data_IF_670776876893
#
_entry.id   IF_670776876893
#
_cell.length_a   1.000
_cell.length_b   1.000
_cell.length_c   1.000
_cell.angle_alpha   90.00
_cell.angle_beta   90.00
_cell.angle_gamma   90.00
#
_symmetry.space_group_name_H-M   'P 1'
#
loop_
_entity.id
_entity.type
_entity.pdbx_description
1 polymer ?
#
# COMPACT_ATOMS: atom_id res chain seq x y z
N UNK A 1 -11.70 10.92 31.48
CA UNK A 1 -12.01 9.52 31.62
C UNK A 1 -12.30 8.60 32.65
N UNK A 2 -12.19 7.46 32.00
CA UNK A 2 -12.06 5.32 33.37
C UNK A 2 -10.22 5.60 33.55
N UNK A 3 -9.67 5.39 34.96
CA UNK A 3 -8.37 5.20 34.78
C UNK A 3 -8.41 4.52 36.26
N UNK A 4 -7.26 3.60 35.98
CA UNK A 4 -6.35 2.91 37.08
C UNK A 4 -5.29 2.71 37.12
N UNK A 5 -4.75 3.84 38.60
CA UNK A 5 -3.82 3.63 39.14
C UNK A 5 -3.24 2.52 39.89
N UNK A 6 -1.61 2.09 39.85
CA UNK A 6 -1.50 0.72 40.17
C UNK A 6 -0.13 1.21 41.28
N UNK A 7 0.54 1.43 42.88
CA UNK A 7 1.41 1.80 43.68
C UNK A 7 2.03 0.72 43.60
N UNK A 8 3.45 0.19 42.93
CA UNK A 8 4.03 -0.91 43.13
C UNK A 8 4.72 -1.26 44.63
N UNK A 9 5.04 -0.15 45.36
CA UNK A 9 5.54 -0.38 46.59
C UNK A 9 6.83 0.35 46.61
N UNK A 10 7.86 0.86 45.75
CA UNK A 10 9.14 0.81 45.63
C UNK A 10 8.68 2.43 45.16
N UNK A 11 8.29 3.18 45.19
CA UNK A 11 7.72 4.57 44.80
C UNK A 11 7.67 4.93 43.17
N UNK A 12 7.38 3.73 42.69
CA UNK A 12 6.88 3.42 41.04
C UNK A 12 5.24 3.74 41.33
N UNK A 13 4.19 4.22 40.16
CA UNK A 13 2.97 4.07 40.24
C UNK A 13 3.35 3.95 38.67
N UNK A 14 1.98 3.23 38.02
CA UNK A 14 1.58 2.76 36.64
C UNK A 14 -0.02 3.12 36.32
N UNK A 15 -0.34 3.80 35.37
CA UNK A 15 -1.60 4.70 35.04
C UNK A 15 -1.90 3.82 33.94
N UNK A 16 -3.19 3.63 33.74
CA UNK A 16 -3.84 3.13 32.48
C UNK A 16 -4.96 4.16 32.79
N UNK A 17 -5.38 4.64 31.36
CA UNK A 17 -6.53 5.63 31.05
C UNK A 17 -7.01 5.09 29.93
N UNK A 18 -8.23 5.68 29.46
CA UNK A 18 -9.68 5.40 28.60
C UNK A 18 -10.12 4.04 28.73
N UNK A 19 -10.08 3.58 30.29
CA UNK A 19 -11.01 2.57 30.18
C UNK A 19 -12.47 2.70 29.77
N UNK A 20 -13.34 1.55 29.35
CA UNK A 20 -14.59 2.18 29.14
C UNK A 20 -15.65 2.45 29.94
N UNK A 21 -16.61 2.87 29.49
CA UNK A 21 -17.97 3.48 30.62
C UNK A 21 -19.10 3.40 30.81
N UNK A 22 -19.97 2.06 30.51
CA UNK A 22 -21.29 2.20 30.28
C UNK A 22 -21.64 0.98 30.58
N UNK A 23 -22.79 0.79 31.08
CA UNK A 23 -23.65 -0.49 31.77
C UNK A 23 -22.79 -0.64 33.07
N UNK A 24 -22.48 0.41 34.04
CA UNK A 24 -21.89 0.18 34.98
C UNK A 24 -20.65 -0.78 35.87
N UNK A 25 -19.89 -1.25 34.71
CA UNK A 25 -18.90 -2.35 35.03
C UNK A 25 -17.75 -2.47 33.92
N UNK A 26 -16.69 -1.05 34.28
CA UNK A 26 -15.65 -1.03 33.09
C UNK A 26 -14.75 -0.55 34.02
N UNK A 27 -14.24 -0.63 35.44
CA UNK A 27 -12.96 -0.80 36.07
C UNK A 27 -13.21 -2.22 36.63
N UNK A 28 -12.29 -3.36 36.56
CA UNK A 28 -12.67 -3.99 37.66
C UNK A 28 -12.01 -4.00 38.88
N UNK A 29 -11.40 -3.01 39.10
CA UNK A 29 -10.45 -2.89 40.87
C UNK A 29 -10.99 -2.22 41.61
N UNK A 30 -11.19 -1.98 43.22
CA UNK A 30 -11.28 -1.19 43.97
C UNK A 30 -10.19 -0.33 44.00
N UNK A 31 -10.17 1.11 44.63
CA UNK A 31 -9.11 1.39 45.53
C UNK A 31 -8.88 0.22 46.78
N UNK A 32 -7.38 0.59 46.99
CA UNK A 32 -7.16 -0.14 47.82
C UNK A 32 -6.87 -1.82 47.71
N UNK A 33 -7.38 -2.28 46.66
CA UNK A 33 -7.24 -3.55 46.24
C UNK A 33 -6.00 -4.00 45.97
N UNK A 34 -5.25 -5.15 46.48
CA UNK A 34 -3.63 -5.73 46.09
C UNK A 34 -4.11 -6.29 44.73
N UNK A 35 -2.76 -5.91 43.76
CA UNK A 35 -3.28 -6.38 42.56
C UNK A 35 -1.89 -7.08 41.98
N UNK A 36 -2.31 -8.28 41.51
CA UNK A 36 -0.91 -9.06 40.76
C UNK A 36 -0.63 -8.34 39.55
N UNK A 37 0.87 -9.03 38.58
CA UNK A 37 1.10 -8.56 37.46
C UNK A 37 -0.47 -9.29 36.42
N UNK A 38 -0.98 -10.44 36.87
CA UNK A 38 -2.12 -11.44 36.14
C UNK A 38 -3.27 -10.46 36.33
N UNK A 39 -3.71 -9.53 37.39
CA UNK A 39 -4.87 -9.07 37.43
C UNK A 39 -5.26 -8.12 36.55
N UNK A 40 -6.49 -8.65 35.57
CA UNK A 40 -7.73 -7.87 35.31
C UNK A 40 -7.97 -6.20 35.70
N UNK A 41 -7.57 -5.32 35.59
CA UNK A 41 -7.76 -4.14 36.16
C UNK A 41 -9.03 -3.41 35.16
N UNK A 42 -9.65 -3.43 33.99
CA UNK A 42 -10.63 -3.08 33.69
C UNK A 42 -10.64 -3.74 32.18
N UNK A 43 -11.26 -3.07 31.54
CA UNK A 43 -11.56 -3.04 29.47
C UNK A 43 -11.09 -1.75 29.03
N UNK A 44 -10.09 -2.36 27.74
CA UNK A 44 -9.96 -1.41 26.64
C UNK A 44 -11.32 -0.23 26.10
N UNK A 45 -11.38 1.28 26.34
CA UNK A 45 -12.37 1.88 25.79
C UNK A 45 -11.69 3.15 25.02
N UNK A 46 -12.62 4.39 25.32
CA UNK A 46 -12.24 5.35 24.75
C UNK A 46 -13.14 6.82 25.25
N UNK A 47 -13.22 6.57 27.05
CA UNK A 47 -13.15 8.17 27.80
C UNK A 47 -12.26 8.26 28.10
N UNK A 48 -12.97 10.14 28.52
CA UNK A 48 -11.90 11.44 28.47
C UNK A 48 -11.23 11.90 27.12
N UNK A 49 -10.71 12.54 27.15
CA UNK A 49 -9.75 13.31 25.77
C UNK A 49 -9.48 12.96 25.01
N UNK A 50 -9.83 11.88 23.92
CA UNK A 50 -9.26 11.60 23.03
C UNK A 50 -9.83 11.05 21.84
N UNK A 51 -8.68 11.23 20.91
CA UNK A 51 -8.85 11.51 19.16
C UNK A 51 -8.91 10.20 18.06
N UNK A 52 -8.62 8.94 18.80
CA UNK A 52 -7.62 7.96 18.06
C UNK A 52 -8.73 6.00 18.01
N UNK A 53 -10.41 6.51 18.63
CA UNK A 53 -10.98 5.01 18.98
C UNK A 53 -10.47 4.20 19.86
N UNK A 54 -11.30 3.37 20.36
CA UNK A 54 -10.33 2.22 21.56
C UNK A 54 -9.12 2.14 21.75
N UNK A 55 -8.42 2.31 22.88
CA UNK A 55 -6.93 2.25 23.24
C UNK A 55 -6.85 2.71 24.53
N UNK A 56 -5.59 1.94 24.61
CA UNK A 56 -5.22 2.38 25.66
C UNK A 56 -3.58 2.95 26.63
N UNK A 57 -4.22 4.38 27.80
CA UNK A 57 -2.72 5.26 27.63
C UNK A 57 -2.82 4.96 28.84
N UNK A 58 -0.90 4.19 28.44
CA UNK A 58 -0.13 4.26 29.79
C UNK A 58 0.72 4.66 29.96
N UNK A 59 1.19 5.29 31.56
CA UNK A 59 2.33 6.15 31.95
C UNK A 59 3.22 5.54 33.07
N UNK A 60 4.46 5.98 33.31
CA UNK A 60 4.52 5.17 34.68
C UNK A 60 5.30 6.84 35.33
N UNK A 61 4.85 6.59 36.41
CA UNK A 61 5.75 7.44 37.16
C UNK A 61 6.31 7.50 38.36
N UNK A 62 6.98 8.40 38.88
CA UNK A 62 8.08 7.97 40.13
C UNK A 62 7.89 9.50 41.50
N UNK A 63 7.33 8.60 42.42
CA UNK A 63 7.46 9.33 43.58
C UNK A 63 8.39 10.63 43.87
N UNK A 64 9.51 10.90 43.32
CA UNK A 64 10.20 11.97 43.40
C UNK A 64 10.32 12.78 42.08
N UNK A 65 10.08 11.87 40.21
CA UNK A 65 10.97 12.25 39.27
C UNK A 65 9.26 12.59 38.42
N UNK A 66 8.32 12.59 38.84
CA UNK A 66 7.33 12.41 38.61
C UNK A 66 7.31 11.69 37.10
N UNK A 67 6.36 11.83 36.01
CA UNK A 67 6.00 10.88 35.04
C UNK A 67 7.63 10.72 34.39
N UNK A 68 8.25 9.40 33.99
CA UNK A 68 8.99 9.13 33.75
C UNK A 68 9.01 8.29 31.98
N UNK A 69 10.04 8.08 31.56
CA UNK A 69 9.68 8.13 30.05
C UNK A 69 9.69 6.40 30.35
N UNK A 70 8.72 5.74 29.45
CA UNK A 70 8.44 4.50 29.36
C UNK A 70 10.11 3.43 28.73
N UNK A 71 10.78 3.81 27.97
CA UNK A 71 11.64 3.54 27.50
C UNK A 71 12.95 3.00 28.10
N UNK A 72 12.79 4.02 29.54
CA UNK A 72 13.86 3.18 30.24
C UNK A 72 13.52 1.88 31.23
N UNK A 73 12.59 1.52 30.93
CA UNK A 73 11.84 -0.32 31.58
C UNK A 73 11.40 -0.79 30.70
N UNK A 74 11.67 -0.49 29.13
CA UNK A 74 10.94 -1.23 28.10
C UNK A 74 11.79 -0.96 26.82
N UNK A 75 12.99 -2.33 25.80
CA UNK A 75 13.04 -1.83 25.59
C UNK A 75 12.16 -1.93 24.19
N UNK A 76 12.45 -0.78 22.95
CA UNK A 76 11.31 -0.87 21.65
C UNK A 76 11.91 -1.72 21.13
N UNK A 77 12.59 -2.62 21.12
CA UNK A 77 12.95 -4.01 20.32
C UNK A 77 12.22 -5.48 21.35
N UNK A 78 12.05 -5.05 22.42
CA UNK A 78 11.35 -5.81 23.35
C UNK A 78 9.91 -6.01 22.87
N UNK A 79 9.09 -4.92 22.62
CA UNK A 79 7.98 -4.53 22.41
C UNK A 79 7.53 -4.71 20.96
N UNK A 80 7.47 -5.89 20.44
CA UNK A 80 7.16 -5.88 18.74
C UNK A 80 5.53 -5.32 18.94
N UNK A 81 5.59 -4.02 18.37
CA UNK A 81 4.17 -3.46 18.30
C UNK A 81 3.56 -4.05 17.15
N UNK A 82 2.32 -4.93 17.41
CA UNK A 82 1.70 -5.92 16.88
C UNK A 82 0.57 -5.30 16.50
N UNK A 83 0.14 -4.78 15.80
CA UNK A 83 -1.09 -4.27 15.38
C UNK A 83 -2.37 -5.01 15.33
N UNK A 84 -2.04 -6.65 15.05
CA UNK A 84 -2.89 -7.81 15.18
C UNK A 84 -2.39 -9.20 15.16
N UNK A 85 -1.56 -8.99 16.34
CA UNK A 85 -1.32 -10.27 16.71
C UNK A 85 -2.18 -11.34 16.88
N UNK A 86 -2.79 -10.85 17.69
CA UNK A 86 -4.63 -11.80 18.48
C UNK A 86 -4.62 -12.17 17.34
N UNK A 87 -4.76 -11.82 16.09
CA UNK A 87 -5.56 -12.07 14.88
C UNK A 87 -4.41 -13.47 13.68
N UNK A 88 -3.54 -13.42 14.19
CA UNK A 88 -2.95 -14.86 13.59
C UNK A 88 -3.38 -15.63 14.29
N UNK A 89 -3.72 -16.62 13.48
CA UNK A 89 -3.83 -18.07 13.70
C UNK A 89 -2.80 -19.20 13.96
N UNK A 90 -1.56 -18.60 13.41
CA UNK A 90 -0.49 -19.14 14.03
C UNK A 90 0.08 -19.03 15.60
N UNK A 91 -0.39 -18.06 15.98
CA UNK A 91 0.14 -18.18 17.52
C UNK A 91 -0.55 -18.74 18.43
N UNK A 92 0.20 -19.80 18.98
CA UNK A 92 -0.28 -20.29 19.92
C UNK A 92 -0.23 -19.28 21.51
N UNK A 93 -0.84 -18.63 21.64
CA UNK A 93 -1.21 -17.74 23.15
C UNK A 93 -1.98 -19.46 23.70
N UNK A 94 -1.02 -19.33 24.75
CA UNK A 94 -1.82 -20.00 25.58
C UNK A 94 -3.28 -19.70 26.32
N UNK A 95 -3.68 -18.76 25.70
CA UNK A 95 -5.12 -18.28 26.80
C UNK A 95 -6.09 -19.74 27.51
N UNK A 96 -5.93 -19.57 28.74
CA UNK A 96 -6.55 -20.08 29.78
C UNK A 96 -7.82 -19.94 29.23
N UNK A 97 -8.15 -21.08 28.35
CA UNK A 97 -9.92 -20.80 28.20
C UNK A 97 -10.75 -20.60 29.13
N UNK A 98 -11.40 -19.46 29.67
CA UNK A 98 -12.63 -19.09 29.98
C UNK A 98 -13.41 -18.97 28.95
N UNK A 99 -14.23 -20.64 28.42
CA UNK A 99 -15.26 -20.14 27.90
C UNK A 99 -16.55 -19.25 28.34
N UNK A 100 -16.68 -18.26 28.12
CA UNK A 100 -18.14 -17.86 27.94
C UNK A 100 -19.05 -18.26 27.19
N UNK A 101 -19.62 -19.13 27.24
CA UNK A 101 -21.15 -19.23 27.19
C UNK A 101 -22.29 -18.31 26.82
N UNK A 102 -22.15 -16.75 25.80
CA UNK A 102 -22.91 -15.82 26.53
C UNK A 102 -24.58 -16.21 26.75
N UNK A 103 -25.06 -15.74 27.75
CA UNK A 103 -26.18 -16.02 28.36
C UNK A 103 -27.38 -15.83 27.46
N UNK A 104 -28.37 -17.13 27.49
CA UNK A 104 -29.73 -16.83 26.76
C UNK A 104 -30.08 -15.38 27.37
N UNK A 105 -30.32 -14.46 26.57
CA UNK A 105 -31.48 -13.85 26.32
C UNK A 105 -32.68 -14.03 25.32
N UNK A 106 -33.91 -14.30 25.83
CA UNK A 106 -35.00 -14.55 25.06
C UNK A 106 -35.47 -13.94 23.60
N UNK A 107 -34.43 -12.98 22.99
CA UNK A 107 -34.42 -12.61 22.10
C UNK A 107 -33.11 -12.50 20.98
N UNK A 108 -32.64 -13.64 20.51
CA UNK A 108 -31.45 -13.72 19.91
C UNK A 108 -31.42 -13.16 18.35
N UNK A 109 -30.74 -12.32 17.77
CA UNK A 109 -30.97 -11.87 16.43
C UNK A 109 -31.57 -12.85 15.35
N UNK A 110 -31.32 -13.65 15.05
CA UNK A 110 -32.12 -14.58 14.16
C UNK A 110 -33.63 -14.87 15.02
N UNK A 111 -34.26 -14.81 15.57
CA UNK A 111 -35.60 -14.73 16.39
C UNK A 111 -36.14 -13.31 15.57
N UNK A 112 -35.31 -12.30 16.24
CA UNK A 112 -36.25 -11.29 15.76
C UNK A 112 -36.30 -11.15 14.33
N UNK A 113 -35.12 -11.48 13.71
CA UNK A 113 -35.45 -11.47 12.02
C UNK A 113 -36.17 -12.26 11.43
N UNK A 114 -36.19 -13.88 12.26
CA UNK A 114 -37.67 -14.07 11.73
C UNK A 114 -38.99 -13.89 12.01
N UNK A 115 -39.12 -13.56 13.37
CA UNK A 115 -40.23 -12.69 13.57
C UNK A 115 -41.02 -11.60 12.84
N UNK A 116 -39.79 -10.69 12.55
CA UNK A 116 -40.20 -9.84 11.22
C UNK A 116 -40.66 -10.19 10.15
N UNK A 117 -40.04 -11.20 9.48
CA UNK A 117 -40.01 -12.06 8.33
C UNK A 117 -41.51 -12.68 8.07
N UNK A 118 -42.05 -13.15 9.18
CA UNK A 118 -43.02 -13.43 9.34
C UNK A 118 -44.15 -12.92 9.64
N UNK A 119 -44.59 -11.64 10.45
CA UNK A 119 -44.99 -10.36 10.36
C UNK A 119 -45.25 -9.71 9.16
N UNK A 120 -44.30 -9.52 7.94
CA UNK A 120 -44.22 -9.01 7.00
C UNK A 120 -44.83 -9.80 5.63
N UNK A 121 -44.72 -11.32 6.23
CA UNK A 121 -45.46 -12.05 5.43
C UNK A 121 -47.00 -12.24 5.39
N UNK A 122 -47.52 -12.28 6.37
CA UNK A 122 -48.36 -12.29 7.22
C UNK A 122 -49.58 -11.13 6.53
N UNK A 123 -48.71 -10.03 6.61
CA UNK A 123 -49.12 -8.70 6.17
C UNK A 123 -49.40 -8.74 5.11
N UNK A 124 -48.44 -9.06 3.96
CA UNK A 124 -48.94 -9.57 2.58
C UNK A 124 -49.88 -10.32 2.16
N UNK A 125 -49.65 -11.46 3.15
CA UNK A 125 -50.83 -12.20 3.31
C UNK A 125 -52.56 -11.73 3.31
N UNK A 126 -52.93 -11.69 4.34
CA UNK A 126 -53.96 -11.11 5.49
C UNK A 126 -54.29 -9.24 5.02
N UNK A 127 -53.38 -8.79 5.00
CA UNK A 127 -53.63 -7.09 4.56
C UNK A 127 -52.73 -6.73 3.29
N UNK A 128 -53.09 -6.70 2.42
CA UNK A 128 -51.84 -6.29 0.80
C UNK A 128 -52.04 -4.28 0.81
N UNK A 129 -53.59 -4.62 1.40
CA UNK A 129 -53.43 -2.70 0.91
C UNK A 129 -52.87 -2.27 2.04
N UNK A 130 -52.54 -2.85 3.07
CA UNK A 130 -51.79 -1.98 4.36
C UNK A 130 -50.18 -1.78 3.61
N UNK A 131 -49.72 -2.84 2.95
CA UNK A 131 -48.44 -2.96 2.85
C UNK A 131 -48.62 -2.31 1.11
N UNK A 132 -49.80 -2.21 0.46
CA UNK A 132 -49.53 -1.51 -0.75
C UNK A 132 -49.75 0.46 -0.56
N UNK A 133 -50.49 0.43 1.20
CA UNK A 133 -50.74 2.24 1.24
C UNK A 133 -49.20 2.63 1.29
N UNK A 134 -48.63 1.73 2.31
CA UNK A 134 -47.41 1.72 3.07
C UNK A 134 -45.93 1.70 2.00
N UNK A 135 -45.95 0.79 0.77
CA UNK A 135 -45.28 0.73 -0.36
C UNK A 135 -45.11 2.40 -1.05
N UNK A 136 -46.61 2.56 -1.21
CA UNK A 136 -47.21 4.11 -1.78
C UNK A 136 -46.73 4.95 -1.50
N UNK A 137 -46.67 5.20 0.02
CA UNK A 137 -46.26 6.37 0.91
C UNK A 137 -45.07 6.64 0.85
N UNK A 138 -44.45 5.56 0.96
CA UNK A 138 -42.73 5.39 0.82
C UNK A 138 -42.39 5.80 -0.49
N UNK A 139 -43.03 5.23 -1.26
CA UNK A 139 -42.90 5.95 -2.98
C UNK A 139 -42.80 6.75 -3.50
N UNK A 140 -44.14 7.77 -3.00
CA UNK A 140 -44.51 9.33 -2.96
C UNK A 140 -43.71 10.34 -2.28
N UNK A 141 -42.78 9.92 -1.18
CA UNK A 141 -41.65 10.41 -0.10
C UNK A 141 -40.96 10.22 -1.20
N UNK A 142 -40.39 9.54 -2.35
CA UNK A 142 -38.77 9.08 -2.73
C UNK A 142 -39.40 9.74 -4.05
N UNK A 143 -40.47 10.04 -4.70
CA UNK A 143 -40.89 10.60 -5.80
C UNK A 143 -40.42 12.40 -5.73
N UNK A 144 -41.41 12.55 -4.22
CA UNK A 144 -40.91 14.12 -3.99
C UNK A 144 -39.40 14.66 -4.30
N UNK A 145 -38.58 13.49 -3.50
CA UNK A 145 -37.38 13.79 -3.15
C UNK A 145 -36.48 13.84 -4.67
N UNK A 146 -36.65 12.70 -5.83
CA UNK A 146 -36.25 13.14 -6.81
C UNK A 146 -37.28 13.85 -8.33
N UNK A 147 -38.15 14.14 -7.59
CA UNK A 147 -39.01 15.53 -8.29
C UNK A 147 -38.47 17.01 -7.62
N UNK A 148 -37.74 17.00 -6.62
CA UNK A 148 -36.73 18.36 -6.71
C UNK A 148 -35.47 17.97 -7.71
N UNK A 149 -35.21 17.42 -8.14
CA UNK A 149 -34.15 16.89 -8.85
C UNK A 149 -34.77 16.89 -10.84
N UNK A 150 -35.69 17.04 -11.24
CA UNK A 150 -36.50 16.63 -12.45
C UNK A 150 -37.66 17.84 -13.00
N UNK A 151 -37.18 19.21 -13.26
CA UNK A 151 -38.21 20.15 -14.20
C UNK A 151 -37.77 19.53 -15.48
N UNK A 152 -36.91 18.76 -16.31
CA UNK A 152 -36.51 18.23 -17.82
C UNK A 152 -37.06 17.67 -18.11
N UNK A 153 -37.55 16.38 -17.09
CA UNK A 153 -38.26 14.95 -18.25
C UNK A 153 -39.74 14.89 -18.60
N UNK A 154 -40.42 15.93 -18.34
CA UNK A 154 -41.74 16.00 -18.89
C UNK A 154 -41.67 16.10 -20.35
N UNK A 155 -41.99 14.80 -21.40
CA UNK A 155 -42.82 14.98 -22.16
C UNK A 155 -43.05 13.57 -23.00
N UNK A 156 -43.81 12.70 -23.39
CA UNK A 156 -43.91 11.75 -24.59
C UNK A 156 -43.11 9.90 -24.29
N UNK A 157 -43.64 9.68 -22.83
CA UNK A 157 -44.12 8.19 -22.76
C UNK A 157 -45.18 7.71 -21.97
N UNK A 158 -45.82 6.45 -23.15
CA UNK A 158 -47.54 5.97 -22.86
C UNK A 158 -47.66 5.47 -21.23
N UNK A 159 -48.15 5.73 -19.99
CA UNK A 159 -48.58 5.83 -19.40
C UNK A 159 -49.07 4.48 -18.34
N UNK A 160 -48.52 2.78 -19.19
CA UNK A 160 -48.93 1.76 -18.97
C UNK A 160 -48.01 0.82 -18.46
N UNK A 161 -46.91 0.98 -19.17
CA UNK A 161 -45.48 0.58 -19.13
C UNK A 161 -44.53 1.09 -17.86
N UNK A 162 -44.86 2.00 -18.01
CA UNK A 162 -43.31 2.74 -16.92
C UNK A 162 -44.27 2.59 -15.43
N UNK A 163 -45.47 2.23 -15.07
CA UNK A 163 -45.74 1.62 -13.46
C UNK A 163 -45.37 0.47 -13.01
N UNK A 164 -45.23 -0.68 -14.21
CA UNK A 164 -44.44 -2.21 -14.05
C UNK A 164 -42.75 -1.78 -13.79
N UNK A 165 -42.32 -1.17 -14.97
CA UNK A 165 -40.82 -0.81 -14.79
C UNK A 165 -40.39 0.22 -13.25
N UNK A 166 -40.95 0.67 -12.92
CA UNK A 166 -40.91 1.78 -11.78
C UNK A 166 -40.79 1.01 -10.58
N UNK A 167 -42.04 -0.31 -10.52
CA UNK A 167 -42.09 -0.86 -9.21
C UNK A 167 -40.87 -1.89 -9.19
N UNK A 168 -40.78 -2.15 -10.40
CA UNK A 168 -39.18 -3.05 -10.74
C UNK A 168 -37.96 -2.37 -9.84
N UNK A 169 -37.70 -1.38 -10.70
CA UNK A 169 -36.48 -0.81 -10.43
C UNK A 169 -36.49 0.35 -8.58
N UNK A 170 -37.83 0.30 -8.28
CA UNK A 170 -38.23 0.41 -6.75
C UNK A 170 -37.87 -0.43 -5.79
N UNK A 171 -38.25 -1.72 -6.02
CA UNK A 171 -37.75 -2.85 -5.41
C UNK A 171 -36.92 -3.86 -5.62
N UNK A 172 -36.83 -4.26 -6.88
CA UNK A 172 -36.02 -5.12 -7.34
C UNK A 172 -34.76 -4.70 -6.85
N UNK A 173 -34.18 -3.79 -7.57
CA UNK A 173 -32.87 -3.07 -7.06
C UNK A 173 -32.47 -2.84 -5.97
N UNK A 174 -33.11 -2.35 -4.99
CA UNK A 174 -32.63 -2.61 -3.95
C UNK A 174 -32.71 -3.58 -2.90
N UNK A 175 -33.38 -4.87 -3.44
CA UNK A 175 -33.69 -6.32 -2.69
C UNK A 175 -32.39 -6.82 -3.70
N UNK A 176 -31.98 -6.80 -4.74
CA UNK A 176 -31.04 -7.30 -5.70
C UNK A 176 -29.24 -6.36 -4.91
N UNK A 177 -29.57 -4.87 -4.75
CA UNK A 177 -28.16 -4.31 -4.02
C UNK A 177 -27.66 -4.82 -3.04
N UNK A 178 -29.15 -5.03 -2.05
CA UNK A 178 -29.02 -5.39 -0.62
C UNK A 178 -28.68 -6.99 -0.47
N UNK A 179 -28.87 -7.93 -1.07
CA UNK A 179 -28.76 -9.75 -1.54
C UNK A 179 -27.18 -9.59 -2.08
N UNK A 180 -26.69 -8.52 -2.95
CA UNK A 180 -25.78 -8.78 -3.80
C UNK A 180 -24.32 -8.08 -2.39
N UNK A 181 -24.69 -7.13 -1.97
CA UNK A 181 -23.78 -6.67 -0.21
C UNK A 181 -23.70 -7.63 0.53
N UNK A 182 -24.96 -8.57 0.83
CA UNK A 182 -24.77 -9.40 1.92
C UNK A 182 -23.99 -10.57 1.60
N UNK A 183 -24.48 -11.30 0.33
CA UNK A 183 -23.88 -12.36 -0.63
C UNK A 183 -22.13 -11.99 -0.50
N UNK A 184 -21.67 -10.61 -0.97
CA UNK A 184 -20.56 -10.32 -1.55
C UNK A 184 -19.39 -10.32 0.10
N UNK A 185 -20.42 -9.86 1.49
CA UNK A 185 -19.99 -9.66 2.18
C UNK A 185 -19.53 -11.30 2.88
N UNK A 186 -21.01 -12.26 2.78
CA UNK A 186 -20.18 -13.22 3.04
C UNK A 186 -19.39 -14.19 2.66
N UNK A 187 -19.10 -14.13 1.08
CA UNK A 187 -17.92 -14.81 0.40
C UNK A 187 -16.54 -13.81 0.67
N UNK A 188 -16.69 -12.73 0.76
CA UNK A 188 -15.21 -12.23 1.62
C UNK A 188 -14.97 -12.92 2.79
N UNK A 189 -15.85 -13.37 3.63
CA UNK A 189 -15.64 -13.59 5.09
C UNK A 189 -15.16 -14.73 4.70
N UNK A 190 -15.84 -15.60 3.73
CA UNK A 190 -15.25 -17.09 3.60
C UNK A 190 -14.25 -17.20 2.97
N UNK A 191 -14.09 -16.45 2.13
CA UNK A 191 -12.68 -16.10 1.38
C UNK A 191 -11.14 -15.34 2.24
N UNK A 192 -11.47 -15.14 3.87
CA UNK A 192 -10.63 -14.26 4.39
C UNK A 192 -10.70 -12.77 3.66
N UNK A 193 -11.26 -12.25 3.06
CA UNK A 193 -10.72 -11.13 2.18
C UNK A 193 -11.25 -9.71 3.29
N UNK A 194 -10.27 -9.13 3.19
CA UNK A 194 -10.22 -7.80 4.19
C UNK A 194 -11.69 -6.93 3.55
N UNK A 195 -12.51 -6.22 4.71
CA UNK A 195 -13.44 -5.26 3.87
C UNK A 195 -12.54 -3.88 3.47
N UNK A 196 -11.38 -3.65 3.68
CA UNK A 196 -10.56 -2.46 3.37
C UNK A 196 -10.01 -2.59 2.02
N UNK A 197 -9.83 -3.75 1.87
CA UNK A 197 -9.26 -4.54 0.30
C UNK A 197 -10.41 -3.77 -0.93
N UNK A 198 -11.59 -4.34 -0.07
CA UNK A 198 -12.98 -3.63 -1.15
C UNK A 198 -13.43 -2.09 -1.02
N UNK A 199 -13.56 -1.74 -0.10
CA UNK A 199 -13.46 -0.24 -0.28
C UNK A 199 -12.12 0.55 -1.18
N UNK A 200 -10.94 -0.23 -0.88
CA UNK A 200 -9.54 -0.27 -2.03
C UNK A 200 -10.14 -0.06 -3.23
N UNK A 201 -10.86 -1.24 -3.79
CA UNK A 201 -11.14 -2.18 -5.10
C UNK A 201 -12.60 -1.20 -5.78
N UNK A 202 -13.31 -0.60 -4.34
CA UNK A 202 -14.40 0.56 -5.06
C UNK A 202 -13.37 2.33 -5.26
N UNK A 203 -12.99 2.38 -4.65
CA UNK A 203 -11.64 3.65 -4.70
C UNK A 203 -10.85 3.93 -5.75
N UNK A 204 -10.44 2.69 -6.06
CA UNK A 204 -9.28 2.24 -7.16
C UNK A 204 -9.32 1.95 -8.30
N UNK A 205 -10.18 0.89 -8.92
CA UNK A 205 -10.75 0.24 -9.64
C UNK A 205 -11.15 -1.15 -9.56
N UNK A 206 -11.98 -1.87 -10.74
CA UNK A 206 -12.39 -2.96 -10.12
C UNK A 206 -11.63 -4.32 -10.43
N UNK A 207 -10.03 -4.05 -10.76
CA UNK A 207 -9.31 -5.28 -11.00
C UNK A 207 -7.89 -4.67 -10.61
N UNK A 208 -6.85 -4.78 -9.56
CA UNK A 208 -5.50 -4.93 -9.70
C UNK A 208 -5.09 -5.39 -11.13
N UNK A 209 -4.39 -4.86 -11.92
CA UNK A 209 -3.90 -5.69 -12.52
C UNK A 209 -2.49 -5.99 -12.41
N UNK A 210 -2.56 -7.49 -11.85
CA UNK A 210 -1.46 -8.04 -11.22
C UNK A 210 -0.28 -7.78 -12.34
N UNK A 211 0.64 -7.04 -12.03
CA UNK A 211 2.08 -6.89 -12.93
C UNK A 211 2.54 -8.42 -12.90
N UNK A 212 3.16 -8.40 -14.06
CA UNK A 212 4.14 -10.05 -14.40
C UNK A 212 5.37 -10.01 -13.52
N UNK A 213 5.72 -8.87 -13.00
CA UNK A 213 7.14 -8.69 -12.52
C UNK A 213 8.51 -8.72 -13.72
N UNK A 214 9.42 -9.43 -12.83
CA UNK A 214 10.67 -8.96 -13.53
C UNK A 214 10.32 -10.34 -14.69
N UNK A 215 10.23 -10.03 -15.81
CA UNK A 215 10.92 -11.50 -16.40
C UNK A 215 12.15 -11.64 -17.10
N UNK A 216 12.67 -12.97 -17.12
CA UNK A 216 13.82 -13.15 -17.09
C UNK A 216 14.82 -13.19 -18.53
N UNK A 217 15.46 -12.43 -19.00
CA UNK A 217 15.74 -12.33 -20.41
C UNK A 217 15.36 -11.32 -21.18
N UNK A 218 13.99 -10.49 -20.28
CA UNK A 218 13.17 -9.77 -21.33
C UNK A 218 14.30 -8.47 -21.05
N UNK A 219 14.08 -7.21 -21.97
CA UNK A 219 14.44 -5.95 -21.63
C UNK A 219 13.87 -5.15 -21.40
N UNK A 220 14.32 -3.92 -20.50
CA UNK A 220 14.01 -2.97 -20.45
C UNK A 220 13.89 -1.26 -20.39
N UNK A 221 12.91 -0.68 -20.56
CA UNK A 221 13.13 0.89 -20.66
C UNK A 221 12.79 1.50 -19.23
N UNK A 222 13.28 2.34 -18.85
CA UNK A 222 12.89 2.83 -17.70
C UNK A 222 13.18 4.47 -17.50
N UNK A 223 12.18 4.93 -17.24
CA UNK A 223 12.18 6.60 -16.67
C UNK A 223 12.28 6.37 -15.45
N UNK A 224 13.43 7.22 -15.20
CA UNK A 224 13.86 7.74 -13.55
C UNK A 224 13.66 8.79 -13.19
N UNK A 225 12.92 9.58 -12.22
CA UNK A 225 13.26 10.65 -11.60
C UNK A 225 12.23 11.32 -10.35
N UNK A 226 12.27 12.18 -10.08
CA UNK A 226 11.33 12.91 -8.97
C UNK A 226 10.14 13.53 -9.83
N UNK A 227 8.87 13.07 -9.56
CA UNK A 227 7.72 13.62 -9.55
C UNK A 227 7.85 14.89 -9.47
N UNK A 228 7.05 15.89 -9.81
CA UNK A 228 6.62 17.23 -9.24
C UNK A 228 7.95 17.93 -8.85
N UNK A 229 8.97 18.19 -9.29
CA UNK A 229 10.57 18.88 -9.31
C UNK A 229 10.52 19.69 -10.48
N UNK A 230 10.37 19.76 -11.16
CA UNK A 230 10.35 20.62 -12.34
C UNK A 230 11.62 20.34 -13.20
N UNK A 231 11.84 19.06 -12.60
CA UNK A 231 13.55 18.53 -13.59
C UNK A 231 13.37 17.33 -13.93
N UNK A 232 14.17 16.74 -15.11
CA UNK A 232 14.01 15.26 -15.28
C UNK A 232 12.67 14.26 -16.42
N UNK A 233 12.57 13.61 -16.86
CA UNK A 233 11.49 13.58 -17.60
C UNK A 233 10.05 13.01 -16.57
N UNK A 234 10.45 12.57 -15.70
CA UNK A 234 9.33 12.36 -14.70
C UNK A 234 8.83 13.72 -13.72
N UNK A 235 9.86 14.33 -13.26
CA UNK A 235 9.47 16.01 -12.98
C UNK A 235 8.14 16.81 -13.24
N UNK A 236 7.86 16.24 -14.79
CA UNK A 236 7.24 17.40 -15.52
C UNK A 236 5.41 17.40 -15.40
N UNK A 237 5.41 15.92 -14.23
CA UNK A 237 4.22 15.48 -13.59
C UNK A 237 4.15 15.51 -12.58
N UNK A 238 2.93 15.21 -12.15
CA UNK A 238 2.00 15.11 -10.25
C UNK A 238 1.67 13.41 -10.80
N UNK A 239 1.29 13.25 -11.58
CA UNK A 239 -0.18 12.35 -11.89
C UNK A 239 0.53 11.39 -12.58
N UNK A 240 0.04 9.91 -11.72
CA UNK A 240 0.54 8.55 -12.08
C UNK A 240 0.18 8.34 -13.67
N UNK A 241 -1.10 8.90 -14.24
CA UNK A 241 -1.19 8.50 -15.11
C UNK A 241 -0.22 9.00 -16.19
N UNK A 242 0.18 10.60 -16.11
CA UNK A 242 0.95 10.60 -16.99
C UNK A 242 2.42 10.46 -16.85
N UNK A 243 2.87 9.57 -15.72
CA UNK A 243 4.23 9.29 -15.14
C UNK A 243 4.27 7.77 -16.13
N UNK A 244 3.47 6.99 -16.17
CA UNK A 244 3.14 5.94 -17.26
C UNK A 244 3.04 6.15 -18.25
N UNK A 245 2.32 7.22 -18.93
CA UNK A 245 2.67 7.89 -20.32
C UNK A 245 4.22 7.94 -20.71
N UNK A 246 4.64 8.54 -19.48
CA UNK A 246 6.41 9.32 -19.86
C UNK A 246 7.00 7.74 -19.91
N UNK A 247 6.75 6.23 -19.31
CA UNK A 247 7.58 5.41 -19.42
C UNK A 247 7.15 4.81 -20.69
N UNK A 248 6.05 4.79 -21.21
CA UNK A 248 5.35 3.99 -22.76
C UNK A 248 6.07 5.30 -23.89
N UNK A 249 6.43 6.20 -23.64
CA UNK A 249 7.04 7.20 -24.57
C UNK A 249 8.12 6.75 -25.06
N UNK A 250 9.36 6.63 -23.32
CA UNK A 250 10.37 6.27 -23.77
C UNK A 250 10.77 4.94 -24.22
N UNK A 251 10.05 3.86 -23.60
CA UNK A 251 9.76 2.67 -24.71
C UNK A 251 9.81 2.72 -26.12
N UNK A 252 8.76 3.62 -26.47
CA UNK A 252 8.35 3.88 -27.94
C UNK A 252 10.11 4.39 -28.28
N UNK A 253 10.50 5.35 -27.95
CA UNK A 253 11.82 5.84 -28.71
C UNK A 253 13.07 4.72 -28.82
N UNK A 254 13.26 3.65 -27.55
CA UNK A 254 13.84 2.77 -27.49
C UNK A 254 13.88 1.72 -28.53
N UNK A 255 12.44 1.39 -28.53
CA UNK A 255 11.84 0.69 -29.36
C UNK A 255 12.25 0.63 -31.12
N UNK A 256 11.87 2.05 -30.94
CA UNK A 256 12.45 2.79 -32.61
C UNK A 256 13.75 2.70 -32.94
N UNK A 257 14.73 2.93 -32.20
CA UNK A 257 16.48 2.88 -32.11
C UNK A 257 17.33 1.70 -31.99
N UNK A 258 16.30 0.70 -30.95
CA UNK A 258 16.74 -0.82 -30.85
C UNK A 258 16.35 -1.77 -31.80
N UNK A 259 15.12 -1.31 -32.33
CA UNK A 259 14.38 -2.53 -32.48
C UNK A 259 13.90 -3.63 -31.83
N UNK A 260 13.83 -3.14 -30.84
CA UNK A 260 14.08 -4.36 -29.68
C UNK A 260 12.44 -3.99 -28.83
N UNK A 261 11.77 -4.71 -28.24
CA UNK A 261 10.65 -3.94 -27.83
C UNK A 261 10.74 -3.94 -26.11
N UNK A 262 11.03 -3.45 -25.40
CA UNK A 262 10.98 -3.24 -24.08
C UNK A 262 10.06 -2.89 -23.58
N UNK A 263 9.64 -3.78 -22.02
CA UNK A 263 8.95 -3.25 -20.76
C UNK A 263 9.17 -2.01 -20.10
N UNK A 264 8.06 -1.14 -20.12
CA UNK A 264 8.33 0.26 -19.90
C UNK A 264 8.50 -0.04 -18.33
N UNK A 265 8.99 0.96 -17.89
CA UNK A 265 9.50 0.93 -16.27
C UNK A 265 9.24 2.83 -16.07
N UNK A 266 8.28 2.92 -14.96
CA UNK A 266 8.35 3.78 -14.06
C UNK A 266 9.51 3.47 -12.91
N UNK A 267 10.66 4.97 -12.65
CA UNK A 267 10.97 4.44 -11.51
C UNK A 267 10.95 5.76 -10.44
N UNK A 268 10.00 6.06 -9.30
CA UNK A 268 9.61 7.52 -8.77
C UNK A 268 10.29 7.21 -7.31
N UNK A 269 11.05 8.26 -7.45
CA UNK A 269 11.07 8.57 -6.24
C UNK A 269 10.19 9.68 -5.17
N UNK A 270 9.92 9.15 -4.34
CA UNK A 270 8.96 9.61 -3.55
C UNK A 270 9.29 10.79 -2.68
N UNK A 271 8.64 12.07 -2.33
CA UNK A 271 8.64 13.06 -1.84
C UNK A 271 6.95 13.43 -1.49
N UNK A 272 7.12 15.04 -0.72
CA UNK A 272 6.01 15.59 -0.54
C UNK A 272 4.43 15.82 -1.67
N UNK A 273 4.74 15.39 -2.54
CA UNK A 273 3.88 15.88 -3.71
C UNK A 273 3.66 14.34 -4.23
N UNK A 274 4.44 13.38 -4.28
CA UNK A 274 4.38 12.22 -5.15
C UNK A 274 4.69 10.90 -3.84
N UNK A 275 3.42 10.91 -2.80
CA UNK A 275 3.75 10.28 -1.74
C UNK A 275 3.32 8.64 -1.77
N UNK A 276 2.70 7.81 -0.86
CA UNK A 276 2.44 6.37 -0.71
C UNK A 276 1.39 6.09 -1.53
N UNK A 277 0.14 6.96 -1.84
CA UNK A 277 -1.03 7.20 -2.47
C UNK A 277 -0.79 7.27 -4.08
N UNK A 278 -0.21 8.40 -4.53
CA UNK A 278 -0.08 8.19 -5.87
C UNK A 278 1.47 7.18 -6.43
N UNK A 279 2.47 6.47 -5.81
CA UNK A 279 2.92 5.46 -6.04
C UNK A 279 2.18 4.15 -5.86
N UNK A 280 0.88 4.38 -5.37
CA UNK A 280 -0.02 2.88 -5.15
C UNK A 280 -0.62 2.68 -6.48
N UNK A 281 -1.39 4.16 -6.95
CA UNK A 281 -1.88 4.52 -8.27
C UNK A 281 -1.27 4.18 -9.06
N UNK A 282 -0.51 4.84 -9.36
CA UNK A 282 1.27 4.49 -10.20
C UNK A 282 1.31 3.07 -10.98
N UNK A 283 1.07 1.85 -9.94
CA UNK A 283 1.38 0.35 -9.75
C UNK A 283 0.27 0.24 -10.73
N UNK A 284 -1.47 0.60 -10.77
CA UNK A 284 -2.66 0.12 -11.53
C UNK A 284 -2.11 1.07 -13.23
N UNK A 285 -1.74 1.88 -13.01
CA UNK A 285 -1.41 2.90 -14.19
C UNK A 285 -0.36 2.17 -15.33
N UNK A 286 0.79 1.49 -14.40
CA UNK A 286 1.76 0.62 -15.29
C UNK A 286 1.51 -0.57 -15.83
N UNK A 287 0.60 -1.24 -14.57
CA UNK A 287 0.57 -2.55 -14.85
C UNK A 287 -0.69 -2.38 -16.27
N UNK A 288 -1.53 -1.42 -15.98
CA UNK A 288 -2.43 -1.17 -17.37
C UNK A 288 -1.75 -1.59 -18.84
N UNK A 289 -0.48 -0.84 -18.88
CA UNK A 289 0.62 -0.74 -19.76
C UNK A 289 1.70 -1.68 -20.12
N UNK A 290 1.24 -3.16 -19.46
CA UNK A 290 1.85 -4.63 -18.92
C UNK A 290 3.52 -3.99 -18.85
N UNK A 291 3.57 -2.57 -17.61
CA UNK A 291 4.78 -2.06 -17.49
C UNK A 291 4.73 -2.32 -15.93
N UNK A 292 6.27 -1.81 -15.24
CA UNK A 292 6.38 -2.26 -13.96
C UNK A 292 6.57 -0.94 -13.71
N UNK A 293 6.14 -0.55 -12.14
CA UNK A 293 6.09 0.19 -11.37
C UNK A 293 7.41 0.23 -10.04
N UNK A 294 8.66 0.59 -10.08
CA UNK A 294 9.47 0.89 -8.72
C UNK A 294 9.37 2.00 -8.26
N UNK A 295 9.62 1.89 -6.84
CA UNK A 295 9.81 2.85 -6.01
C UNK A 295 11.09 2.92 -5.61
N UNK A 296 11.77 4.64 -5.30
CA UNK A 296 12.96 4.82 -5.19
C UNK A 296 12.64 5.62 -4.17
N UNK A 297 12.99 5.15 -2.79
CA UNK A 297 13.12 5.54 -1.60
C UNK A 297 14.38 5.90 -1.22
N UNK A 298 15.40 6.33 -1.79
CA UNK A 298 16.90 6.73 -1.93
C UNK A 298 17.83 6.06 -0.83
N UNK A 299 18.21 6.64 0.12
CA UNK A 299 18.92 6.11 1.16
C UNK A 299 18.17 5.21 2.36
N UNK A 300 17.33 5.15 2.00
CA UNK A 300 15.85 4.75 3.29
C UNK A 300 15.24 3.42 3.37
N UNK A 301 16.00 2.79 4.04
CA UNK A 301 15.95 0.58 3.75
C UNK A 301 14.61 0.41 4.76
N UNK A 302 14.52 1.51 5.80
CA UNK A 302 13.52 1.42 6.68
C UNK A 302 12.04 1.84 6.06
N UNK A 303 11.96 2.61 5.09
CA UNK A 303 10.92 2.91 4.19
C UNK A 303 10.88 2.13 2.79
N UNK A 304 11.76 1.54 2.42
CA UNK A 304 11.56 0.28 1.75
C UNK A 304 10.94 -0.82 2.64
N UNK A 305 11.49 -1.24 3.78
CA UNK A 305 10.66 -2.60 4.21
C UNK A 305 9.29 -1.94 4.40
N UNK A 306 8.48 -0.71 4.75
CA UNK A 306 7.45 -0.20 5.04
C UNK A 306 7.03 -0.48 3.47
N UNK A 307 6.76 0.22 2.42
CA UNK A 307 6.16 0.11 1.10
C UNK A 307 6.36 -1.09 0.70
N UNK A 308 7.53 -2.46 1.07
CA UNK A 308 7.53 -3.47 0.84
C UNK A 308 5.66 -4.12 1.54
N UNK A 309 5.73 -4.18 2.88
CA UNK A 309 4.88 -4.67 3.52
C UNK A 309 3.79 -3.97 2.87
N UNK A 310 3.58 -2.83 3.02
CA UNK A 310 2.07 -1.93 2.33
C UNK A 310 1.79 -1.99 1.22
N UNK A 311 2.23 -2.25 -0.34
CA UNK A 311 2.17 -1.69 -1.65
C UNK A 311 2.50 -2.69 -2.24
N UNK A 312 2.71 -4.60 -1.46
CA UNK A 312 3.34 -5.53 -2.05
C UNK A 312 1.52 -6.36 -2.37
N UNK A 313 0.61 -6.05 -1.64
CA UNK A 313 -0.72 -6.34 -1.91
C UNK A 313 -1.43 -5.68 -3.01
N UNK A 314 -1.12 -4.53 -3.72
CA UNK A 314 -1.14 -4.23 -4.88
C UNK A 314 -0.34 -4.57 -5.91
N UNK A 315 0.69 -5.26 -5.58
CA UNK A 315 0.99 -5.67 -6.80
C UNK A 315 2.76 -5.09 -7.08
N UNK A 316 3.24 -4.45 -6.00
CA UNK A 316 4.72 -3.83 -5.83
C UNK A 316 5.41 -4.48 -6.62
N UNK A 317 6.19 -4.29 -7.91
CA UNK A 317 6.94 -4.90 -9.34
C UNK A 317 8.43 -4.68 -8.31
N UNK A 318 9.03 -3.51 -7.60
CA UNK A 318 10.22 -3.52 -7.17
C UNK A 318 10.49 -2.55 -6.32
N UNK A 319 11.66 -2.00 -5.69
CA UNK A 319 12.42 -1.29 -4.87
C UNK A 319 13.47 -0.47 -5.28
N UNK A 320 13.79 0.99 -5.44
CA UNK A 320 15.36 1.26 -5.93
C UNK A 320 15.62 2.09 -4.93
N UNK A 321 16.98 1.40 -4.58
CA UNK A 321 17.75 2.51 -3.27
C UNK A 321 19.00 3.18 -3.97
N UNK A 322 19.75 4.18 -3.41
CA UNK A 322 20.89 5.30 -4.06
C UNK A 322 21.74 4.12 -2.92
N UNK A 323 22.98 4.43 -3.54
CA UNK A 323 23.64 4.12 -2.97
C UNK A 323 24.76 5.13 -2.89
N UNK A 324 24.87 6.52 -3.71
CA UNK A 324 25.55 7.26 -3.53
C UNK A 324 25.63 7.93 -2.32
N UNK A 325 25.23 7.98 -1.83
CA UNK A 325 24.91 9.21 -0.37
C UNK A 325 24.38 8.16 0.88
N UNK A 326 24.37 6.39 1.13
CA UNK A 326 24.56 6.02 1.58
C UNK A 326 25.92 5.56 1.94
N UNK A 327 26.32 6.46 3.66
CA UNK A 327 27.77 6.58 4.06
C UNK A 327 28.00 4.79 4.20
N UNK A 328 27.52 3.79 4.34
CA UNK A 328 27.69 2.80 4.03
C UNK A 328 26.53 1.84 4.00
N UNK A 329 26.28 0.95 2.60
CA UNK A 329 25.06 -0.04 2.59
C UNK A 329 26.04 -1.52 2.84
N UNK A 330 25.47 -1.80 3.92
CA UNK A 330 25.65 -3.33 4.39
C UNK A 330 25.31 -4.26 3.22
N UNK A 331 25.94 -5.43 2.68
CA UNK A 331 25.23 -6.59 2.11
C UNK A 331 24.14 -7.32 2.97
N UNK A 332 23.85 -7.46 4.16
CA UNK A 332 22.88 -7.73 5.15
C UNK A 332 21.78 -7.00 4.72
N UNK A 333 21.79 -5.68 4.77
CA UNK A 333 20.80 -4.74 4.26
C UNK A 333 19.89 -4.80 3.46
N UNK A 334 20.76 -5.17 2.28
CA UNK A 334 20.24 -5.49 0.74
C UNK A 334 20.11 -6.80 0.80
N UNK A 335 20.35 -8.23 1.41
CA UNK A 335 19.86 -9.10 1.58
C UNK A 335 18.44 -9.24 2.25
N UNK A 336 18.56 -8.61 3.49
CA UNK A 336 17.11 -8.70 4.46
C UNK A 336 15.88 -7.67 3.71
N UNK A 337 16.36 -6.70 2.69
CA UNK A 337 15.54 -6.05 1.70
C UNK A 337 14.37 -7.26 0.63
N UNK A 338 15.67 -7.81 0.52
CA UNK A 338 15.42 -8.98 -0.72
C UNK A 338 14.92 -10.05 -0.19
N UNK A 339 15.06 -10.38 0.99
CA UNK A 339 14.02 -11.56 1.58
C UNK A 339 12.84 -11.16 1.80
N UNK A 340 12.82 -9.96 2.45
CA UNK A 340 11.48 -9.36 2.85
C UNK A 340 10.26 -9.06 1.31
N UNK A 341 10.82 -9.09 0.28
CA UNK A 341 10.58 -8.83 -0.59
C UNK A 341 9.80 -9.68 -1.58
N UNK A 342 10.38 -11.26 -1.71
CA UNK A 342 10.17 -12.44 -1.85
C UNK A 342 9.02 -13.13 -0.57
N UNK A 343 9.57 -12.68 0.46
CA UNK A 343 8.47 -13.37 1.36
C UNK A 343 6.50 -12.63 1.06
N UNK A 344 7.12 -11.01 1.23
CA UNK A 344 5.64 -10.82 0.62
C UNK A 344 5.33 -10.95 -0.60
N UNK A 345 6.13 -10.88 -1.67
CA UNK A 345 5.20 -11.30 -3.16
C UNK A 345 4.53 -12.72 -3.48
N UNK A 346 5.66 -13.58 -2.52
CA UNK A 346 4.82 -14.80 -1.95
C UNK A 346 3.76 -14.85 -1.20
N UNK A 347 3.15 -14.76 -0.43
CA UNK A 347 2.04 -14.34 0.39
C UNK A 347 1.17 -13.88 -0.26
N UNK A 348 1.55 -12.63 -1.24
CA UNK A 348 0.35 -12.52 -1.86
C UNK A 348 0.03 -12.89 -3.41
N UNK A 349 0.54 -14.49 -3.53
CA UNK A 349 0.67 -14.78 -4.89
C UNK A 349 0.95 -14.23 -6.10
N UNK A 350 1.34 -13.18 -5.75
CA UNK A 350 2.07 -13.06 -7.25
C UNK A 350 3.45 -13.47 -8.20
N UNK A 351 2.86 -13.12 -9.56
CA UNK A 351 3.76 -13.96 -10.46
C UNK A 351 4.77 -12.96 -10.51
N UNK A 352 5.96 -14.14 -11.53
CA UNK A 352 7.31 -13.23 -11.64
C UNK A 352 8.43 -13.16 -10.56
N UNK A 353 9.62 -12.67 -11.14
CA UNK A 353 10.10 -12.05 -9.16
C UNK A 353 10.01 -10.11 -8.96
N UNK A 354 10.81 -9.98 -8.18
CA UNK A 354 10.41 -8.82 -7.97
C UNK A 354 11.90 -7.85 -7.71
N UNK A 355 12.01 -7.13 -8.06
CA UNK A 355 12.84 -6.04 -8.76
C UNK A 355 13.72 -5.29 -7.63
N UNK A 356 14.85 -5.53 -6.98
CA UNK A 356 15.44 -4.48 -6.47
C UNK A 356 16.97 -4.06 -7.02
N UNK A 357 16.94 -2.57 -7.16
CA UNK A 357 16.99 -1.58 -8.21
C UNK A 357 18.65 -1.09 -7.34
N UNK A 358 19.57 -1.14 -7.58
CA UNK A 358 20.95 -0.64 -6.73
C UNK A 358 21.62 0.24 -7.66
N UNK A 359 21.66 1.55 -7.43
CA UNK A 359 22.24 2.46 -8.16
C UNK A 359 23.01 3.06 -7.66
N UNK A 360 24.28 3.71 -8.46
CA UNK A 360 25.74 4.29 -8.01
C UNK A 360 26.41 3.51 -6.96
N UNK A 361 27.04 2.07 -7.70
CA UNK A 361 27.08 1.31 -7.03
C UNK A 361 28.72 1.22 -6.68
N UNK A 362 29.80 1.94 -6.70
CA UNK A 362 31.40 2.04 -6.69
C UNK A 362 32.06 2.00 -5.48
N UNK A 363 31.43 2.29 -4.65
CA UNK A 363 32.13 3.04 -3.17
C UNK A 363 32.01 1.88 -1.84
N UNK A 364 30.73 1.78 -1.82
CA UNK A 364 30.14 1.45 -0.69
C UNK A 364 29.07 0.28 -0.51
N UNK A 365 29.58 -0.79 -0.83
CA UNK A 365 28.92 -2.07 -0.78
C UNK A 365 30.39 -2.81 -0.54
N UNK A 366 30.63 -3.76 0.69
CA UNK A 366 31.80 -4.72 1.09
C UNK A 366 31.66 -5.16 -0.38
N UNK A 367 32.58 -5.93 -1.26
CA UNK A 367 32.90 -6.76 -1.84
C UNK A 367 32.63 -8.36 -1.33
N UNK A 368 31.95 -8.69 -1.56
CA UNK A 368 31.51 -10.02 -1.38
C UNK A 368 30.37 -10.73 -2.11
N UNK A 369 30.88 -11.57 -3.08
CA UNK A 369 30.01 -12.61 -3.59
C UNK A 369 28.78 -13.25 -2.79
N UNK A 370 27.39 -13.49 -3.91
CA UNK A 370 26.51 -13.67 -2.96
C UNK A 370 24.98 -13.18 -2.93
N UNK A 371 24.84 -12.10 -3.76
CA UNK A 371 23.59 -11.58 -4.07
C UNK A 371 22.92 -12.25 -4.65
N UNK A 372 22.24 -13.42 -4.43
CA UNK A 372 21.17 -14.34 -5.41
C UNK A 372 20.13 -14.40 -4.76
N UNK A 373 18.98 -14.20 -5.19
CA UNK A 373 17.59 -14.59 -4.60
C UNK A 373 16.89 -15.48 -5.66
N UNK A 374 16.42 -15.94 -5.25
CA UNK A 374 15.73 -16.85 -6.79
C UNK A 374 13.86 -16.09 -7.27
N UNK A 375 13.42 -14.98 -6.07
CA UNK A 375 12.29 -14.71 -6.38
C UNK A 375 12.52 -12.89 -6.19
N UNK A 376 14.14 -12.37 -6.38
CA UNK A 376 14.37 -11.19 -6.33
C UNK A 376 15.54 -11.14 -7.47
N UNK A 377 15.01 -9.72 -8.43
CA UNK A 377 16.01 -9.76 -9.41
C UNK A 377 16.93 -8.48 -8.81
N UNK A 378 18.18 -8.75 -8.60
CA UNK A 378 18.80 -7.44 -8.49
C UNK A 378 19.22 -7.11 -9.81
N UNK A 379 19.34 -5.66 -9.55
CA UNK A 379 19.56 -4.87 -10.90
C UNK A 379 20.76 -3.95 -10.56
N UNK A 380 21.96 -4.13 -10.62
CA UNK A 380 22.57 -2.98 -10.53
C UNK A 380 22.45 -1.42 -11.98
N UNK A 381 23.06 -0.67 -11.03
CA UNK A 381 22.47 0.06 -12.26
C UNK A 381 23.55 1.23 -12.29
N UNK A 382 24.62 1.24 -13.51
CA UNK A 382 25.48 2.79 -13.54
C UNK A 382 25.37 3.63 -14.13
N UNK A 383 25.04 4.46 -13.03
CA UNK A 383 24.88 6.47 -13.84
C UNK A 383 25.53 7.01 -13.71
N UNK A 384 27.00 6.71 -13.89
CA UNK A 384 28.31 7.88 -14.05
C UNK A 384 28.09 8.61 -14.61
N UNK A 385 28.68 9.97 -14.94
CA UNK A 385 28.86 10.78 -15.75
C UNK A 385 29.77 10.80 -16.88
N UNK A 386 29.78 11.15 -18.16
CA UNK A 386 30.95 11.22 -18.63
C UNK A 386 30.59 11.03 -20.49
N UNK A 387 31.87 10.82 -20.86
CA UNK A 387 32.18 10.07 -22.13
C UNK A 387 31.21 8.50 -22.29
N UNK A 388 31.28 8.23 -23.28
CA UNK A 388 30.62 7.04 -23.87
C UNK A 388 31.55 5.70 -22.92
N UNK A 389 33.00 5.91 -23.40
CA UNK A 389 34.18 5.06 -22.55
C UNK A 389 33.89 5.13 -21.07
N UNK A 390 33.91 6.24 -20.59
CA UNK A 390 34.05 6.68 -19.09
C UNK A 390 32.66 5.67 -19.11
N UNK A 391 31.87 5.87 -19.37
CA UNK A 391 30.70 5.07 -18.59
C UNK A 391 30.49 3.96 -18.89
N UNK A 392 31.53 3.19 -19.68
CA UNK A 392 31.55 1.73 -20.58
C UNK A 392 32.57 0.96 -19.41
N UNK A 393 33.29 1.33 -18.72
CA UNK A 393 34.16 1.24 -17.61
C UNK A 393 33.61 1.27 -16.60
N UNK A 394 32.81 2.10 -16.18
CA UNK A 394 31.90 2.07 -15.12
C UNK A 394 30.95 0.81 -14.93
N UNK A 395 30.45 0.59 -15.92
CA UNK A 395 29.07 -0.55 -16.23
C UNK A 395 30.05 -1.63 -16.34
N UNK A 396 31.29 -1.87 -16.33
CA UNK A 396 32.07 -3.40 -16.37
C UNK A 396 32.71 -3.25 -15.17
N UNK A 397 33.26 -2.30 -14.55
CA UNK A 397 32.91 -2.49 -13.29
C UNK A 397 31.81 -3.06 -12.20
N UNK A 398 30.86 -1.92 -12.84
CA UNK A 398 29.48 -2.42 -12.24
C UNK A 398 28.95 -4.03 -11.79
N UNK A 399 29.33 -4.80 -13.52
CA UNK A 399 29.08 -6.07 -13.51
C UNK A 399 29.70 -6.61 -12.93
N UNK A 400 31.31 -6.35 -12.45
CA UNK A 400 32.38 -7.30 -12.06
C UNK A 400 31.74 -7.16 -10.59
N UNK A 401 31.69 -6.47 -9.69
CA UNK A 401 31.03 -6.09 -8.45
C UNK A 401 30.00 -6.75 -8.17
N UNK A 402 28.83 -6.97 -9.28
CA UNK A 402 27.22 -7.96 -8.79
C UNK A 402 27.67 -9.06 -9.25
N UNK A 403 28.54 -9.64 -9.87
CA UNK A 403 28.53 -10.84 -10.81
C UNK A 403 27.41 -10.71 -12.32
N UNK A 404 26.74 -9.60 -11.88
CA UNK A 404 25.84 -9.19 -13.32
C UNK A 404 26.22 -9.36 -14.14
N UNK A 405 25.43 -10.66 -15.09
CA UNK A 405 25.17 -10.40 -16.63
C UNK A 405 25.16 -9.12 -17.50
N UNK A 406 25.12 -8.72 -18.51
CA UNK A 406 24.56 -7.51 -19.30
C UNK A 406 23.52 -7.55 -19.02
N UNK A 407 22.68 -8.59 -19.48
CA UNK A 407 20.70 -8.52 -19.40
C UNK A 407 20.44 -8.39 -18.10
N UNK A 408 20.92 -8.30 -17.14
CA UNK A 408 20.85 -7.88 -15.47
C UNK A 408 21.38 -6.72 -14.84
N UNK A 409 22.01 -5.80 -16.02
CA UNK A 409 22.13 -5.15 -15.83
C UNK A 409 21.92 -3.32 -16.09
N UNK A 410 21.81 -2.38 -15.67
CA UNK A 410 21.76 -1.47 -16.33
C UNK A 410 22.09 -0.31 -16.49
N UNK A 411 22.26 0.91 -17.71
CA UNK A 411 23.47 1.98 -17.95
C UNK A 411 22.09 3.30 -18.33
N UNK A 412 22.54 4.10 -17.30
CA UNK A 412 21.52 5.56 -17.51
C UNK A 412 22.23 6.38 -18.16
N UNK A 413 21.06 7.36 -19.02
CA UNK A 413 21.35 8.29 -20.33
C UNK A 413 20.90 9.23 -19.39
N UNK A 414 21.54 10.59 -18.94
CA UNK A 414 20.86 12.06 -18.85
C UNK A 414 20.54 12.75 -20.37
N UNK A 415 19.42 12.79 -20.34
CA UNK A 415 18.85 13.33 -21.78
C UNK A 415 17.30 14.47 -21.10
N UNK A 416 16.74 15.30 -22.01
CA UNK A 416 15.88 16.21 -22.58
C UNK A 416 16.24 17.98 -21.38
N UNK A 417 16.83 17.54 -20.21
CA UNK A 417 16.83 18.68 -19.57
C UNK A 417 18.16 19.00 -18.99
N UNK A 418 19.46 18.55 -18.51
CA UNK A 418 20.63 18.57 -18.57
C UNK A 418 20.94 18.99 -19.96
N UNK A 419 21.64 20.11 -20.51
CA UNK A 419 22.34 20.46 -21.58
C UNK A 419 23.09 19.36 -21.88
N UNK A 420 23.15 18.49 -22.79
CA UNK A 420 24.28 17.93 -23.59
C UNK A 420 25.59 18.37 -23.50
N UNK A 421 26.90 18.54 -22.73
CA UNK A 421 28.19 18.62 -22.54
C UNK A 421 28.60 18.38 -23.38
N UNK A 422 28.26 18.53 -24.60
CA UNK A 422 29.18 18.20 -25.84
C UNK A 422 30.92 18.56 -26.08
N UNK A 423 31.22 19.02 -25.12
CA UNK A 423 33.02 19.43 -24.93
C UNK A 423 33.62 18.36 -23.81
N UNK A 424 32.76 18.14 -23.10
CA UNK A 424 33.53 17.18 -22.45
C UNK A 424 34.52 17.94 -21.45
N UNK A 425 34.25 19.09 -20.87
CA UNK A 425 35.04 20.08 -19.92
C UNK A 425 35.22 20.21 -18.94
N UNK A 426 33.73 20.21 -17.95
CA UNK A 426 32.81 20.52 -17.01
C UNK A 426 31.94 20.27 -16.84
N UNK A 427 31.26 19.34 -15.45
CA UNK A 427 30.02 19.21 -15.34
C UNK A 427 28.80 19.95 -14.37
N UNK A 428 27.40 19.98 -14.35
CA UNK A 428 26.86 20.55 -13.72
C UNK A 428 25.55 20.87 -14.36
N UNK A 429 24.32 21.54 -13.51
CA UNK A 429 22.99 21.83 -13.70
C UNK A 429 22.94 22.42 -15.08
N UNK A 430 23.30 23.30 -15.29
CA UNK A 430 23.65 24.55 -16.45
C UNK A 430 24.72 23.91 -17.87
N UNK A 431 25.63 22.65 -17.38
CA UNK A 431 26.18 22.51 -18.66
C UNK A 431 25.91 20.77 -19.20
N UNK A 432 25.45 20.07 -18.17
CA UNK A 432 25.28 18.69 -18.25
C UNK A 432 26.20 17.99 -17.88
N UNK A 433 25.79 16.64 -17.19
CA UNK A 433 26.69 15.66 -16.92
C UNK A 433 27.00 14.47 -18.01
N UNK A 434 26.16 14.51 -19.26
CA UNK A 434 26.76 13.47 -20.20
C UNK A 434 27.35 14.31 -21.33
N UNK A 435 28.44 14.02 -21.79
CA UNK A 435 28.69 14.14 -23.08
C UNK A 435 28.76 14.24 -24.33
N UNK A 436 27.14 13.20 -24.28
CA UNK A 436 26.93 12.53 -25.50
C UNK A 436 25.08 12.50 -25.29
N UNK A 437 24.29 11.99 -26.29
CA UNK A 437 23.10 12.02 -26.67
C UNK A 437 22.86 10.24 -26.35
N UNK A 438 21.85 9.92 -25.98
CA UNK A 438 21.60 8.92 -25.01
C UNK A 438 21.73 8.04 -26.18
N UNK A 439 21.22 8.05 -27.66
CA UNK A 439 21.53 7.28 -28.93
C UNK A 439 23.05 6.99 -29.17
N UNK A 440 23.85 8.06 -29.17
CA UNK A 440 25.09 7.68 -29.13
C UNK A 440 25.64 7.08 -28.08
N UNK A 441 25.54 6.93 -27.13
CA UNK A 441 25.47 5.84 -25.81
C UNK A 441 25.01 4.31 -25.72
N UNK A 442 23.74 4.24 -26.22
CA UNK A 442 23.07 2.97 -26.59
C UNK A 442 23.38 2.44 -28.06
N UNK A 443 24.03 3.30 -28.97
CA UNK A 443 24.51 2.87 -30.09
C UNK A 443 25.59 1.84 -30.03
N UNK A 444 26.62 2.30 -28.83
CA UNK A 444 27.51 1.11 -28.91
C UNK A 444 27.70 -0.15 -28.24
N UNK A 445 27.70 -0.99 -28.71
CA UNK A 445 27.29 -2.35 -28.44
C UNK A 445 27.36 -3.05 -27.68
N UNK A 446 28.49 -2.57 -26.48
CA UNK A 446 28.52 -2.88 -25.15
C UNK A 446 27.24 -2.51 -24.06
N UNK A 447 26.77 -1.10 -24.33
CA UNK A 447 25.52 -0.36 -24.12
C UNK A 447 24.25 -0.43 -24.21
N UNK A 448 24.68 -1.21 -25.96
CA UNK A 448 23.15 -1.79 -26.19
C UNK A 448 23.32 -3.53 -25.69
N UNK A 449 24.01 -3.81 -24.88
CA UNK A 449 23.89 -5.29 -24.76
C UNK A 449 23.03 -5.71 -23.18
N UNK A 450 23.08 -4.22 -22.47
CA UNK A 450 22.07 -4.24 -20.91
C UNK A 450 21.23 -4.82 -21.14
N UNK A 451 20.43 -4.97 -19.63
CA UNK A 451 19.06 -5.14 -19.79
C UNK A 451 18.32 -3.82 -19.73
N UNK A 452 18.77 -2.67 -19.17
CA UNK A 452 17.67 -1.75 -18.63
C UNK A 452 18.23 -0.78 -19.32
N UNK A 453 17.48 0.11 -20.70
CA UNK A 453 18.20 1.63 -21.12
C UNK A 453 17.29 2.53 -19.79
N UNK A 454 18.05 2.80 -18.75
CA UNK A 454 17.47 4.26 -18.44
C UNK A 454 17.79 5.81 -18.60
N UNK A 455 16.54 6.47 -18.55
CA UNK A 455 16.42 7.83 -18.99
C UNK A 455 16.33 8.60 -17.83
N UNK A 456 17.15 9.47 -17.28
CA UNK A 456 16.57 10.05 -16.20
C UNK A 456 16.16 11.76 -16.44
#
# INVERSE_FOLDING_TARGET
GCWVLVDHGDGYLSLYGHMIDEGGGRVRVRTGEKVSSWTPLGRVGWTGMTSFGPHVHWEIHHAEQGRVRNDRFFSRSSIVYCKFCAADGSVVQTVVASAYTGGGGILSRELIGALLLLLLGALIFFRPEVVAVGVHRAGRAMARFLQTSQSVWQTTFQRRTVHWSSIILAVLVPAIICSTGTAVAVWMADEQIDPRVLLAYFRFGFYPFPGEGYQVGARYSAVWGLPCQGVGTLGRTCQPDEVAKAAVAWQQEVKRFSRVDPIPVAITRLNMQFDRVQARRLLNEMHYVDGLAIIDVSTNFQLAHDLVDELTIFGLDGIAIDMEFADQVRQRDVYWLAERMAEKRRSANLPGKSVLILWNVFHNIDRGTGLAFDEVQIIPIFTGYGSVDGKLVGLEKTQEIFEAQPLESGLMAFDQRWPINRRCKTFNTTLGFDCQDWRVLFGHPAAASVGWWVQQ
#
